data_IF_233328946574
#
_entry.id   IF_233328946574
#
_cell.length_a   1.000
_cell.length_b   1.000
_cell.length_c   1.000
_cell.angle_alpha   90.00
_cell.angle_beta   90.00
_cell.angle_gamma   90.00
#
_symmetry.space_group_name_H-M   'P 1'
#
loop_
_entity.id
_entity.type
_entity.pdbx_description
1 polymer ?
#
# COMPACT_ATOMS: atom_id res chain seq x y z
N UNK A 1 42.34 19.57 15.59
CA UNK A 1 41.35 20.07 16.88
C UNK A 1 40.59 18.72 17.34
N UNK A 2 41.26 18.09 18.77
CA UNK A 2 40.49 16.49 18.99
C UNK A 2 39.74 16.58 20.50
N UNK A 3 38.62 16.55 20.25
CA UNK A 3 37.52 16.70 21.62
C UNK A 3 37.50 15.79 22.02
N UNK A 4 38.04 15.42 23.44
CA UNK A 4 38.06 14.25 24.68
C UNK A 4 36.88 13.96 24.98
N UNK A 5 36.18 12.74 24.72
CA UNK A 5 34.89 12.56 25.98
C UNK A 5 35.49 12.37 27.36
N UNK A 6 34.99 12.81 28.16
CA UNK A 6 35.42 13.48 29.63
C UNK A 6 34.11 12.50 29.97
N UNK A 7 34.35 10.86 30.87
CA UNK A 7 33.46 10.22 31.13
C UNK A 7 33.82 10.26 32.88
N UNK A 8 32.41 11.27 33.80
CA UNK A 8 33.07 11.27 35.25
C UNK A 8 32.06 10.34 35.72
N UNK A 9 32.33 9.29 36.36
CA UNK A 9 31.99 8.35 36.75
C UNK A 9 31.81 9.13 38.96
N UNK A 10 30.78 9.26 39.18
CA UNK A 10 30.23 9.76 40.42
C UNK A 10 29.54 8.31 41.05
N UNK A 11 30.22 7.75 42.10
CA UNK A 11 29.70 7.36 43.45
C UNK A 11 28.92 7.97 44.79
N UNK A 12 27.88 7.86 45.07
CA UNK A 12 27.50 7.94 46.48
C UNK A 12 25.76 7.21 46.81
N UNK A 13 25.71 6.63 47.53
CA UNK A 13 25.05 5.90 48.73
C UNK A 13 23.62 6.11 48.61
N UNK A 14 23.21 5.02 48.74
CA UNK A 14 22.06 5.05 49.96
C UNK A 14 20.89 6.18 50.07
N UNK A 15 20.17 6.04 49.60
CA UNK A 15 18.58 5.99 49.49
C UNK A 15 17.34 4.87 49.34
N UNK A 16 17.01 4.41 50.58
CA UNK A 16 16.03 3.51 50.41
C UNK A 16 14.55 4.08 50.04
N UNK A 17 14.34 3.75 48.80
CA UNK A 17 13.07 4.59 47.83
C UNK A 17 12.31 3.35 48.30
N UNK A 18 11.16 3.16 48.93
CA UNK A 18 10.00 2.90 49.09
C UNK A 18 9.77 1.84 47.54
N UNK A 19 10.50 0.77 47.11
CA UNK A 19 9.75 0.05 45.70
C UNK A 19 7.87 0.33 46.06
N UNK A 20 7.91 1.32 44.60
CA UNK A 20 6.62 0.95 43.96
C UNK A 20 6.95 -0.53 43.34
N UNK A 21 6.53 -1.06 43.83
CA UNK A 21 5.66 -2.27 43.55
C UNK A 21 5.21 -1.88 42.33
N UNK A 22 6.16 -1.47 41.35
CA UNK A 22 5.44 -1.73 39.55
C UNK A 22 4.76 -2.53 40.08
N UNK A 23 3.33 -2.58 40.23
CA UNK A 23 2.03 -3.55 40.32
C UNK A 23 1.91 -4.37 38.45
N UNK A 24 3.04 -5.08 38.24
CA UNK A 24 2.79 -5.96 36.84
C UNK A 24 1.61 -6.87 37.14
N UNK A 25 1.02 -5.58 36.62
CA UNK A 25 -0.23 -6.40 35.87
C UNK A 25 0.13 -7.38 35.12
N UNK A 26 0.14 -8.31 35.59
CA UNK A 26 0.06 -9.88 35.02
C UNK A 26 -0.76 -9.83 33.84
N UNK A 27 -0.20 -9.42 32.55
CA UNK A 27 -0.44 -9.38 31.65
C UNK A 27 -1.49 -10.92 31.21
N UNK A 28 -2.29 -11.01 32.24
CA UNK A 28 -3.72 -12.30 32.02
C UNK A 28 -4.35 -12.09 31.03
N UNK A 29 -3.74 -11.70 29.75
CA UNK A 29 -4.55 -11.44 28.60
C UNK A 29 -4.77 -13.27 27.72
N UNK A 30 -5.79 -13.85 28.59
CA UNK A 30 -6.04 -14.82 27.57
C UNK A 30 -5.52 -15.01 25.99
N UNK A 31 -5.78 -14.28 25.28
CA UNK A 31 -5.50 -13.68 24.00
C UNK A 31 -4.23 -13.29 23.66
N UNK A 32 -3.37 -12.76 24.20
CA UNK A 32 -2.60 -12.64 24.03
C UNK A 32 -1.62 -13.23 22.72
N UNK A 33 -2.09 -14.81 23.09
CA UNK A 33 -1.20 -15.51 21.41
C UNK A 33 -1.88 -15.10 19.93
N UNK A 34 -2.94 -14.39 20.00
CA UNK A 34 -3.53 -13.67 18.54
C UNK A 34 -2.70 -12.41 18.10
N UNK A 35 -2.35 -11.69 19.11
CA UNK A 35 -1.31 -10.78 18.63
C UNK A 35 0.45 -11.36 17.42
N UNK A 36 0.52 -12.20 17.45
CA UNK A 36 1.11 -12.88 16.48
C UNK A 36 0.85 -13.44 15.81
N UNK A 37 0.19 -12.40 14.77
CA UNK A 37 -0.06 -12.18 13.37
C UNK A 37 0.10 -13.46 12.11
N UNK A 38 1.51 -13.37 12.57
CA UNK A 38 1.58 -14.76 11.05
C UNK A 38 2.23 -15.63 12.28
N UNK A 39 2.06 -15.88 13.07
CA UNK A 39 2.22 -17.33 13.69
C UNK A 39 0.72 -18.47 13.23
N UNK A 40 1.49 -19.41 13.20
CA UNK A 40 0.53 -20.82 12.83
C UNK A 40 -0.68 -20.94 13.69
N UNK A 41 -0.44 -20.51 14.97
CA UNK A 41 -1.70 -20.95 15.97
C UNK A 41 -2.66 -19.84 15.37
N UNK A 42 -2.34 -19.03 15.36
CA UNK A 42 -3.25 -17.40 15.07
C UNK A 42 -3.94 -17.78 13.78
N UNK A 43 -3.15 -17.76 12.99
CA UNK A 43 -3.63 -18.65 10.96
C UNK A 43 -4.55 -19.34 11.40
N UNK A 44 -4.01 -21.00 12.05
CA UNK A 44 -5.43 -21.90 11.82
C UNK A 44 -6.11 -21.32 12.63
N UNK A 45 -6.01 -20.29 14.15
CA UNK A 45 -7.92 -20.45 14.87
C UNK A 45 -8.49 -19.28 13.87
N UNK A 46 -7.60 -18.24 12.79
CA UNK A 46 -8.60 -17.07 11.84
C UNK A 46 -8.90 -18.03 11.02
N UNK A 47 -8.34 -18.88 10.43
CA UNK A 47 -9.33 -19.75 9.62
C UNK A 47 -10.49 -20.58 9.87
N UNK A 48 -10.70 -21.13 10.96
CA UNK A 48 -11.63 -21.54 11.65
C UNK A 48 -12.82 -20.62 11.57
N UNK A 49 -12.56 -19.48 12.55
CA UNK A 49 -13.47 -18.13 12.52
C UNK A 49 -14.07 -18.11 11.29
N UNK A 50 -13.22 -17.62 10.17
CA UNK A 50 -13.56 -17.61 8.79
C UNK A 50 -14.86 -18.79 8.47
N UNK A 51 -14.47 -20.46 8.26
CA UNK A 51 -15.17 -21.07 8.00
C UNK A 51 -16.09 -20.87 8.41
N UNK A 52 -16.75 -20.38 10.29
CA UNK A 52 -17.83 -20.15 11.07
C UNK A 52 -18.44 -19.16 10.35
N UNK A 53 -18.21 -18.18 9.65
CA UNK A 53 -18.67 -17.20 9.86
C UNK A 53 -19.41 -16.98 8.17
N UNK A 54 -18.34 -17.81 7.14
CA UNK A 54 -18.79 -18.12 6.13
C UNK A 54 -20.50 -18.93 5.58
N UNK A 55 -19.70 -20.12 6.77
CA UNK A 55 -20.90 -20.97 6.66
C UNK A 55 -22.36 -20.36 7.01
N UNK A 56 -22.15 -19.68 8.59
CA UNK A 56 -23.56 -18.40 8.36
C UNK A 56 -24.17 -17.68 7.49
N UNK A 57 -23.16 -16.98 6.91
CA UNK A 57 -22.97 -16.12 5.80
C UNK A 57 -23.73 -16.49 4.39
N UNK A 58 -23.03 -17.36 3.95
CA UNK A 58 -23.51 -18.38 3.05
C UNK A 58 -24.84 -19.23 2.89
N UNK A 59 -25.25 -19.28 4.33
CA UNK A 59 -26.42 -20.32 4.22
C UNK A 59 -27.58 -19.65 3.91
N UNK A 60 -27.67 -18.33 3.88
CA UNK A 60 -28.37 -16.90 4.23
C UNK A 60 -29.37 -17.52 2.34
N UNK A 61 -30.52 -17.89 1.77
CA UNK A 61 -31.44 -18.08 1.02
C UNK A 61 -30.82 -16.78 -0.06
N UNK A 62 -30.49 -15.40 0.55
CA UNK A 62 -30.85 -14.13 -0.25
C UNK A 62 -28.56 -14.27 -0.61
N UNK A 63 -28.03 -14.54 0.12
CA UNK A 63 -26.39 -14.65 -0.20
C UNK A 63 -26.13 -14.42 -2.03
N UNK A 64 -26.74 -15.41 -2.19
CA UNK A 64 -26.15 -15.81 -4.11
C UNK A 64 -26.70 -14.68 -4.82
N UNK A 65 -28.05 -13.92 -4.40
CA UNK A 65 -28.73 -13.19 -4.82
C UNK A 65 -27.58 -11.72 -5.31
N UNK A 66 -27.63 -11.59 -3.76
CA UNK A 66 -26.78 -10.04 -3.43
C UNK A 66 -25.51 -10.04 -4.09
N UNK A 67 -24.72 -11.03 -4.07
CA UNK A 67 -23.29 -11.47 -4.30
C UNK A 67 -23.05 -11.02 -5.87
N UNK A 68 -24.04 -11.66 -6.39
CA UNK A 68 -24.03 -11.55 -8.28
C UNK A 68 -24.70 -10.07 -8.36
N UNK A 69 -24.85 -9.69 -7.96
CA UNK A 69 -26.19 -7.97 -7.76
C UNK A 69 -24.72 -6.83 -7.59
N UNK A 70 -24.49 -7.40 -6.76
CA UNK A 70 -23.37 -6.31 -5.98
C UNK A 70 -21.86 -6.67 -6.96
N UNK A 71 -21.41 -7.75 -7.60
CA UNK A 71 -20.49 -8.25 -8.41
C UNK A 71 -20.58 -7.67 -9.49
N UNK A 72 -21.80 -7.81 -10.28
CA UNK A 72 -22.03 -7.17 -11.32
C UNK A 72 -21.79 -4.94 -11.77
N UNK A 73 -22.67 -4.39 -10.53
CA UNK A 73 -22.17 -3.15 -10.03
C UNK A 73 -20.71 -3.04 -10.07
N UNK A 74 -19.60 -3.85 -9.26
CA UNK A 74 -18.42 -3.90 -9.08
C UNK A 74 -17.79 -3.61 -10.05
N UNK A 75 -17.88 -4.79 -11.53
CA UNK A 75 -17.09 -5.11 -12.82
C UNK A 75 -17.92 -4.24 -13.72
N UNK A 76 -19.06 -3.28 -13.67
CA UNK A 76 -19.46 -2.90 -14.80
C UNK A 76 -18.76 -1.88 -15.64
N UNK A 77 -18.34 -1.84 -16.66
CA UNK A 77 -17.74 -1.50 -18.04
C UNK A 77 -18.31 -0.25 -17.77
N UNK A 78 -19.65 0.33 -17.95
CA UNK A 78 -19.84 1.85 -18.20
C UNK A 78 -19.73 2.58 -16.60
N UNK A 79 -18.89 2.88 -15.85
CA UNK A 79 -18.71 3.20 -14.29
C UNK A 79 -17.84 4.38 -15.18
N UNK A 80 -18.42 5.37 -14.57
CA UNK A 80 -17.76 6.78 -14.68
C UNK A 80 -15.72 6.77 -14.71
N UNK A 81 -15.10 7.11 -15.49
CA UNK A 81 -13.61 6.77 -15.45
C UNK A 81 -13.37 8.10 -14.28
N UNK A 82 -13.61 8.23 -13.02
CA UNK A 82 -13.05 8.97 -12.20
C UNK A 82 -11.68 9.10 -12.12
N UNK A 83 -11.51 10.42 -12.51
CA UNK A 83 -9.89 11.13 -12.41
C UNK A 83 -9.21 10.74 -10.98
N UNK A 84 -8.08 10.50 -11.05
CA UNK A 84 -7.17 10.11 -10.25
C UNK A 84 -5.94 11.89 -10.05
N UNK A 85 -5.78 11.82 -11.42
CA UNK A 85 -5.38 13.58 -11.64
C UNK A 85 -5.31 13.79 -12.42
N UNK A 86 -4.95 15.49 -12.79
CA UNK A 86 -4.83 16.22 -13.82
C UNK A 86 -3.70 16.67 -13.69
N UNK A 87 -2.65 16.81 -15.20
CA UNK A 87 -1.50 17.44 -15.14
C UNK A 87 -2.07 18.24 -16.57
N UNK A 88 -1.79 19.26 -16.56
CA UNK A 88 -1.93 20.21 -18.32
C UNK A 88 -2.83 19.70 -18.95
N UNK A 89 -2.86 19.07 -19.95
CA UNK A 89 -3.77 18.52 -21.21
C UNK A 89 -4.30 16.81 -20.78
N UNK A 90 -3.49 16.28 -19.73
CA UNK A 90 -3.76 14.86 -19.64
C UNK A 90 -4.45 15.06 -18.18
N UNK A 91 -5.74 13.46 -18.31
CA UNK A 91 -6.05 12.93 -17.14
C UNK A 91 -5.78 11.33 -16.74
N UNK A 92 -5.67 11.24 -15.78
CA UNK A 92 -4.90 10.19 -15.33
C UNK A 92 -6.17 9.35 -14.08
N UNK A 93 -6.43 7.79 -14.86
CA UNK A 93 -7.35 7.39 -13.92
C UNK A 93 -6.50 5.70 -13.75
N UNK A 94 -6.79 5.53 -12.63
CA UNK A 94 -7.01 3.93 -12.26
C UNK A 94 -8.27 2.96 -12.46
N UNK A 95 -8.06 2.11 -12.93
CA UNK A 95 -9.24 1.34 -13.64
C UNK A 95 -9.47 -0.09 -12.59
N UNK A 96 -10.45 -0.66 -12.88
CA UNK A 96 -10.33 -2.04 -12.28
C UNK A 96 -11.62 -2.87 -12.71
N UNK A 97 -11.89 -3.86 -13.24
CA UNK A 97 -13.04 -4.49 -13.59
C UNK A 97 -12.67 -6.34 -13.51
N UNK A 98 -13.69 -6.83 -13.78
CA UNK A 98 -13.85 -8.42 -14.24
C UNK A 98 -12.72 -8.77 -14.95
N UNK A 99 -11.85 -8.35 -15.56
CA UNK A 99 -10.67 -8.64 -16.32
C UNK A 99 -8.90 -8.04 -16.17
N UNK A 100 -9.28 -6.98 -15.10
CA UNK A 100 -8.37 -6.27 -14.37
C UNK A 100 -8.71 -5.91 -12.91
N UNK A 101 -8.95 -7.17 -11.94
CA UNK A 101 -9.30 -6.97 -10.96
C UNK A 101 -8.31 -6.36 -9.88
N UNK A 102 -6.88 -6.56 -10.30
CA UNK A 102 -5.84 -5.76 -9.74
C UNK A 102 -5.60 -3.89 -10.29
N UNK A 103 -6.26 -3.68 -11.38
CA UNK A 103 -6.44 -2.42 -11.76
C UNK A 103 -5.04 -1.74 -12.37
N UNK A 104 -5.35 -1.22 -13.81
CA UNK A 104 -5.03 -0.68 -14.51
C UNK A 104 -5.10 1.01 -14.26
N UNK A 105 -3.38 1.51 -14.13
CA UNK A 105 -3.32 2.69 -14.21
C UNK A 105 -3.31 3.42 -15.69
N UNK A 106 -3.92 4.17 -16.15
CA UNK A 106 -4.06 4.58 -17.87
C UNK A 106 -4.28 6.01 -17.83
N UNK A 107 -4.22 6.57 -18.70
CA UNK A 107 -3.88 8.56 -19.24
C UNK A 107 -5.02 8.64 -20.16
N UNK A 108 -5.57 9.32 -20.69
CA UNK A 108 -5.74 10.20 -21.98
C UNK A 108 -5.75 12.00 -21.86
N UNK A 109 -6.15 12.35 -22.72
CA UNK A 109 -5.84 14.00 -22.32
C UNK A 109 -7.65 14.81 -22.07
N UNK A 110 -7.33 15.78 -21.54
CA UNK A 110 -8.55 16.26 -21.46
C UNK A 110 -9.21 16.20 -22.41
N UNK A 111 -9.19 16.86 -23.87
CA UNK A 111 -10.12 16.92 -24.87
C UNK A 111 -10.67 15.36 -24.77
N UNK A 112 -10.19 14.20 -24.94
CA UNK A 112 -10.75 13.24 -25.16
C UNK A 112 -11.58 12.72 -24.19
N UNK A 113 -11.02 13.04 -22.81
CA UNK A 113 -11.94 12.44 -21.88
C UNK A 113 -13.14 13.59 -22.07
N UNK A 114 -13.54 14.14 -22.28
CA UNK A 114 -14.59 14.67 -22.30
C UNK A 114 -15.90 14.27 -22.97
N UNK A 115 -15.12 13.21 -23.90
CA UNK A 115 -16.28 12.12 -25.20
C UNK A 115 -16.60 10.99 -23.80
N UNK A 116 -17.67 10.47 -24.66
CA UNK A 116 -18.40 9.43 -23.50
C UNK A 116 -17.79 8.14 -23.66
N UNK A 117 -17.16 7.53 -24.68
CA UNK A 117 -16.15 7.00 -24.61
C UNK A 117 -14.50 7.76 -24.59
N UNK A 118 -13.89 7.89 -23.77
CA UNK A 118 -12.54 8.45 -23.72
C UNK A 118 -11.36 7.00 -24.63
N UNK A 119 -10.47 7.37 -25.18
CA UNK A 119 -9.71 6.56 -25.54
C UNK A 119 -8.42 6.49 -24.42
N UNK A 120 -8.44 5.21 -23.85
CA UNK A 120 -6.80 5.25 -22.55
C UNK A 120 -6.31 4.73 -23.30
N UNK A 121 -4.88 5.12 -22.99
CA UNK A 121 -2.96 4.70 -22.61
C UNK A 121 -3.20 3.99 -21.43
N UNK A 122 -3.19 2.82 -21.81
CA UNK A 122 -2.43 1.73 -20.61
C UNK A 122 -0.98 2.52 -19.88
N UNK A 123 -0.74 2.67 -18.91
CA UNK A 123 0.88 2.98 -18.45
C UNK A 123 1.39 1.74 -17.76
N UNK A 124 0.16 1.49 -16.76
CA UNK A 124 0.83 -0.26 -16.26
C UNK A 124 -0.15 -0.75 -15.47
N UNK A 125 -0.32 -1.93 -15.79
CA UNK A 125 -0.75 -3.12 -15.58
C UNK A 125 -0.39 -3.73 -14.47
N UNK A 126 -1.20 -3.67 -13.28
CA UNK A 126 -0.85 -4.39 -11.50
C UNK A 126 -1.45 -5.90 -12.09
N UNK A 127 -2.42 -6.42 -12.48
CA UNK A 127 -2.12 -7.65 -12.63
C UNK A 127 -1.68 -8.64 -13.21
N UNK A 128 -0.87 -7.92 -14.49
CA UNK A 128 0.40 -8.35 -15.04
C UNK A 128 1.50 -8.05 -14.15
N UNK A 129 1.67 -7.77 -13.54
CA UNK A 129 2.64 -7.22 -12.21
C UNK A 129 2.44 -8.56 -11.59
N UNK A 130 1.37 -8.44 -10.68
CA UNK A 130 0.98 -9.88 -10.20
C UNK A 130 1.28 -11.05 -10.34
N UNK A 131 1.17 -11.14 -11.50
CA UNK A 131 1.37 -12.65 -12.29
C UNK A 131 3.12 -13.03 -12.48
N UNK A 132 3.70 -11.39 -13.06
CA UNK A 132 5.29 -11.75 -12.80
C UNK A 132 6.00 -11.59 -11.90
N UNK A 133 5.63 -11.31 -10.79
CA UNK A 133 6.35 -11.52 -9.61
C UNK A 133 5.44 -12.63 -8.58
N UNK A 134 4.64 -13.17 -8.45
CA UNK A 134 4.17 -13.82 -7.91
C UNK A 134 3.25 -13.49 -6.36
N UNK A 135 3.08 -11.87 -6.46
CA UNK A 135 2.78 -11.38 -5.33
C UNK A 135 1.25 -10.79 -5.27
N UNK A 136 0.80 -10.21 -4.53
CA UNK A 136 -0.42 -9.45 -4.31
C UNK A 136 -0.43 -7.76 -4.52
N UNK A 137 0.23 -7.42 -5.36
CA UNK A 137 0.38 -5.76 -5.47
C UNK A 137 -0.86 -5.45 -5.25
N UNK A 138 -1.26 -3.96 -4.58
CA UNK A 138 -2.50 -3.22 -4.60
C UNK A 138 -1.68 -1.53 -4.73
N UNK A 139 -2.18 -1.38 -6.13
CA UNK A 139 -2.01 0.39 -5.93
C UNK A 139 -2.18 1.48 -5.43
N UNK A 140 -1.31 2.18 -4.80
CA UNK A 140 -1.10 3.22 -3.69
C UNK A 140 -0.64 4.31 -4.50
N UNK A 141 -0.67 4.61 -5.94
CA UNK A 141 -0.71 5.55 -6.76
C UNK A 141 0.61 5.69 -7.69
N UNK A 142 0.76 6.77 -8.64
CA UNK A 142 1.73 7.20 -9.54
C UNK A 142 2.17 8.68 -8.82
N UNK A 143 3.63 8.87 -8.85
CA UNK A 143 3.90 10.34 -9.02
C UNK A 143 4.66 10.83 -9.79
N UNK A 144 5.09 11.61 -10.55
CA UNK A 144 5.79 12.00 -12.30
C UNK A 144 6.14 13.44 -12.12
N UNK A 145 7.55 12.99 -13.32
CA UNK A 145 8.51 14.26 -13.27
C UNK A 145 7.88 15.09 -14.15
N UNK A 146 7.91 16.11 -14.05
CA UNK A 146 6.98 17.61 -14.40
C UNK A 146 7.25 17.07 -16.58
N UNK A 147 8.16 16.60 -17.20
CA UNK A 147 8.49 16.13 -18.26
C UNK A 147 7.85 15.26 -18.65
N UNK A 148 7.38 14.03 -17.76
CA UNK A 148 6.62 12.68 -17.83
C UNK A 148 7.60 11.73 -18.27
N UNK A 149 8.55 12.03 -18.47
CA UNK A 149 10.00 10.82 -18.98
C UNK A 149 10.14 10.24 -17.39
N UNK A 150 9.51 9.95 -16.60
CA UNK A 150 9.65 9.23 -15.01
C UNK A 150 8.24 9.29 -14.58
N UNK A 151 8.12 8.09 -13.52
CA UNK A 151 7.21 8.08 -12.53
C UNK A 151 7.86 7.34 -11.18
N UNK A 152 7.37 8.03 -10.09
CA UNK A 152 7.31 6.97 -9.05
C UNK A 152 6.17 6.28 -9.06
N UNK A 153 5.81 4.58 -9.05
CA UNK A 153 4.83 4.00 -8.73
C UNK A 153 5.15 3.68 -7.72
N UNK A 154 3.98 3.59 -6.68
CA UNK A 154 3.85 3.12 -5.22
C UNK A 154 2.97 1.48 -5.71
N UNK A 155 3.34 0.87 -4.74
CA UNK A 155 2.47 -0.84 -4.37
C UNK A 155 2.66 -1.20 -3.12
N UNK A 156 1.97 -1.47 -2.58
CA UNK A 156 1.66 -2.78 -1.13
C UNK A 156 1.94 -3.83 -1.58
N UNK A 157 2.62 -4.74 -1.15
CA UNK A 157 2.01 -6.07 -0.86
C UNK A 157 1.17 -6.33 0.03
N UNK A 158 0.46 -6.97 -0.51
CA UNK A 158 -1.27 -7.80 0.38
C UNK A 158 -1.96 -6.27 0.79
N UNK A 159 -1.61 -5.17 0.49
CA UNK A 159 -2.84 -4.18 1.10
C UNK A 159 -1.95 -3.99 2.58
N UNK A 160 -0.95 -3.60 2.77
CA UNK A 160 -0.45 -3.09 3.66
C UNK A 160 -0.18 -1.93 3.67
N UNK A 161 -0.18 -0.86 4.90
CA UNK A 161 0.50 0.41 5.03
C UNK A 161 1.62 0.54 4.59
N UNK A 162 2.56 -0.38 4.61
CA UNK A 162 3.94 -0.07 4.30
C UNK A 162 3.71 -0.80 2.51
N UNK A 163 4.50 0.37 1.98
CA UNK A 163 4.32 0.26 0.38
C UNK A 163 5.83 0.56 -0.37
N UNK A 164 6.40 -0.01 -1.56
CA UNK A 164 7.41 0.24 -1.74
C UNK A 164 6.95 1.17 -2.82
N UNK A 165 8.29 2.03 -3.54
CA UNK A 165 8.54 3.42 -4.43
C UNK A 165 9.28 2.54 -5.70
N UNK A 166 9.20 2.52 -6.51
CA UNK A 166 9.80 1.70 -7.99
C UNK A 166 9.63 3.06 -8.85
N UNK A 167 10.52 4.00 -9.53
CA UNK A 167 11.16 4.54 -10.71
C UNK A 167 10.35 3.82 -11.58
N UNK A 168 9.57 4.49 -13.19
CA UNK A 168 9.31 3.54 -13.59
C UNK A 168 9.09 4.60 -14.88
N UNK A 169 9.57 3.81 -16.60
CA UNK A 169 9.17 4.61 -17.63
C UNK A 169 7.89 4.60 -18.43
N UNK A 170 7.42 5.23 -17.79
CA UNK A 170 6.02 5.08 -18.67
C UNK A 170 5.90 5.19 -20.40
N UNK A 171 7.08 5.56 -20.87
CA UNK A 171 7.06 5.02 -22.08
C UNK A 171 7.87 4.11 -22.79
N UNK A 172 8.79 3.33 -21.98
CA UNK A 172 8.61 1.94 -22.48
C UNK A 172 7.64 1.15 -21.68
N UNK A 173 7.09 1.35 -20.38
CA UNK A 173 5.95 0.28 -19.82
C UNK A 173 6.86 -0.23 -19.00
N UNK A 174 7.57 -0.17 -18.14
CA UNK A 174 8.90 -1.08 -17.57
C UNK A 174 9.60 -0.31 -16.41
N UNK A 175 9.71 -1.05 -15.37
CA UNK A 175 10.76 -0.07 -14.26
C UNK A 175 11.86 0.32 -14.55
N UNK A 176 12.23 1.41 -14.31
CA UNK A 176 13.80 1.53 -14.18
C UNK A 176 15.35 1.48 -12.99
N UNK A 177 16.41 1.56 -14.10
CA UNK A 177 16.92 1.68 -12.63
C UNK A 177 17.67 2.74 -11.89
N UNK A 178 16.49 2.87 -11.23
CA UNK A 178 16.79 4.62 -10.59
C UNK A 178 16.02 4.34 -9.13
N UNK A 179 15.42 5.59 -8.86
CA UNK A 179 14.96 6.05 -7.59
C UNK A 179 13.96 4.70 -7.25
N UNK A 180 14.19 3.73 -5.52
CA UNK A 180 13.44 3.08 -4.84
C UNK A 180 13.62 3.34 -4.00
N UNK A 181 12.77 3.02 -2.88
CA UNK A 181 12.46 2.40 -1.64
C UNK A 181 11.80 1.34 -1.34
N UNK A 182 12.43 0.64 -0.39
CA UNK A 182 11.90 -0.74 0.01
C UNK A 182 10.19 -0.75 0.51
N UNK A 183 9.55 -1.91 0.88
CA UNK A 183 8.68 -1.40 1.97
C UNK A 183 8.65 -0.69 3.15
N UNK A 184 8.12 0.37 3.23
CA UNK A 184 7.88 1.23 4.45
C UNK A 184 6.72 2.17 4.33
N UNK A 185 6.54 3.09 5.61
CA UNK A 185 5.54 3.92 5.67
C UNK A 185 6.20 5.20 5.17
N UNK A 186 6.00 4.93 4.03
CA UNK A 186 7.06 6.14 2.60
C UNK A 186 6.34 7.35 2.93
N UNK A 187 6.79 8.52 1.65
CA UNK A 187 5.84 9.24 0.61
C UNK A 187 7.23 9.54 -0.08
N UNK A 188 6.87 9.88 -1.79
CA UNK A 188 7.92 10.23 -2.25
C UNK A 188 7.08 11.30 -3.32
N UNK A 189 7.85 12.38 -4.11
CA UNK A 189 7.48 12.81 -4.99
C UNK A 189 8.73 13.44 -5.60
N UNK A 190 8.56 13.85 -7.14
CA UNK A 190 9.12 14.50 -7.83
C UNK A 190 9.30 16.56 -7.13
N UNK A 191 10.48 16.99 -7.11
CA UNK A 191 10.25 17.92 -7.26
C UNK A 191 10.51 18.71 -8.66
N UNK A 192 11.52 18.41 -9.52
CA UNK A 192 11.71 18.66 -10.84
C UNK A 192 12.04 16.94 -11.63
N UNK A 193 12.72 17.20 -13.06
CA UNK A 193 12.80 16.22 -13.56
C UNK A 193 14.03 14.97 -13.25
N UNK A 194 14.81 15.71 -12.40
CA UNK A 194 15.79 15.08 -11.80
C UNK A 194 16.37 14.70 -10.31
N UNK A 195 15.68 15.23 -9.06
CA UNK A 195 15.23 15.48 -7.67
C UNK A 195 13.90 14.85 -7.50
N UNK A 196 13.79 14.20 -6.30
CA UNK A 196 13.25 13.42 -5.16
C UNK A 196 13.16 14.26 -3.87
N UNK A 197 12.08 14.32 -3.40
CA UNK A 197 11.54 14.92 -1.93
C UNK A 197 10.91 13.42 -1.51
N UNK A 198 11.56 12.89 -0.41
CA UNK A 198 10.88 11.34 0.37
C UNK A 198 11.31 11.85 2.13
N UNK A 199 10.49 10.90 2.39
CA UNK A 199 10.28 10.69 3.30
C UNK A 199 9.97 9.13 3.78
N UNK A 200 11.16 8.35 4.62
CA UNK A 200 11.31 7.11 4.46
C UNK A 200 11.56 6.31 6.23
N UNK A 201 11.44 5.50 6.61
CA UNK A 201 12.07 5.06 7.80
C UNK A 201 13.43 4.48 7.33
N UNK A 202 13.96 5.23 8.19
CA UNK A 202 15.72 5.04 7.79
C UNK A 202 16.25 4.01 9.40
N UNK A 203 15.62 3.07 9.98
CA UNK A 203 15.71 2.94 10.87
C UNK A 203 15.71 3.39 12.56
N UNK A 204 16.30 2.80 13.35
CA UNK A 204 16.64 3.16 14.78
C UNK A 204 17.82 4.43 14.59
N UNK A 205 17.79 6.02 14.49
CA UNK A 205 18.33 6.68 14.44
C UNK A 205 20.02 6.53 15.26
#
# INVERSE_FOLDING_TARGET
MRIRILRLGLAAALGVGAGAAGNSMQDNDPYLWLSDIQGAKPLVWVQAQNARTDAALKSDPGYRKDYNWLLSILNADDRIPLPQAVDRQWVFSFWQDASHPRGLWRRTTVEDYARSRPNWQLLFDVDKYDRETGKNWVWQGADCTPSFNRCLVSLSAGGTDAHEVHEFDPAAGTFADGFSLPAAKSQARYLDDGSVLFASDFGSG
#
